data_IF_793051944860
#
_entry.id   IF_793051944860
#
_cell.length_a   1.000
_cell.length_b   1.000
_cell.length_c   1.000
_cell.angle_alpha   90.00
_cell.angle_beta   90.00
_cell.angle_gamma   90.00
#
_symmetry.space_group_name_H-M   'P 1'
#
loop_
_entity.id
_entity.type
_entity.pdbx_description
1 polymer ?
#
# COMPACT_ATOMS: atom_id res chain seq x y z
N UNK A 1 8.10 -11.47 10.08
CA UNK A 1 9.55 -10.98 9.47
C UNK A 1 9.18 -10.21 8.52
N UNK A 2 8.38 -9.77 8.23
CA UNK A 2 7.96 -8.66 6.66
C UNK A 2 8.33 -7.18 7.60
N UNK A 3 7.27 -7.17 8.56
CA UNK A 3 7.52 -6.28 9.87
C UNK A 3 8.60 -5.96 10.33
N UNK A 4 9.64 -6.68 10.69
CA UNK A 4 10.47 -6.42 11.31
C UNK A 4 11.91 -6.09 10.30
N UNK A 5 11.62 -6.53 9.49
CA UNK A 5 12.41 -6.10 8.05
C UNK A 5 12.37 -4.68 7.31
N UNK A 6 10.96 -4.40 7.73
CA UNK A 6 11.01 -2.93 7.35
C UNK A 6 11.40 -2.12 8.06
N UNK A 7 11.17 -2.56 9.87
CA UNK A 7 11.55 -1.58 10.80
C UNK A 7 13.05 -1.71 10.63
N UNK A 8 13.82 -2.56 10.50
CA UNK A 8 15.25 -2.34 10.56
C UNK A 8 15.63 -1.94 9.05
N UNK A 9 14.86 -1.95 7.82
CA UNK A 9 15.09 -0.78 6.93
C UNK A 9 15.04 0.99 7.19
N UNK A 10 14.31 0.97 8.36
CA UNK A 10 13.34 2.17 8.37
C UNK A 10 14.49 2.98 9.52
N UNK A 11 15.35 2.09 9.89
CA UNK A 11 16.17 2.39 10.73
C UNK A 11 17.52 2.32 10.51
N UNK A 12 18.41 2.51 9.58
CA UNK A 12 19.08 2.01 9.19
C UNK A 12 18.99 2.66 7.53
N UNK A 13 19.24 4.05 7.62
CA UNK A 13 20.07 4.96 6.15
C UNK A 13 21.15 4.34 5.98
N UNK A 14 21.33 3.86 4.79
CA UNK A 14 22.65 3.01 4.02
C UNK A 14 23.17 2.00 4.31
N UNK A 15 22.23 1.10 4.80
CA UNK A 15 22.68 -0.82 4.62
C UNK A 15 21.61 -1.48 4.25
N UNK A 16 22.18 -1.73 2.84
CA UNK A 16 21.23 -2.11 2.00
C UNK A 16 21.71 -3.55 1.74
N UNK A 17 22.90 -4.84 2.72
CA UNK A 17 23.63 -5.44 3.03
C UNK A 17 22.61 -6.43 3.96
N UNK A 18 22.29 -5.69 5.32
CA UNK A 18 21.86 -6.74 6.26
C UNK A 18 20.62 -7.16 6.13
N UNK A 19 19.62 -7.06 5.34
CA UNK A 19 18.63 -7.76 5.23
C UNK A 19 18.87 -9.64 3.84
N UNK A 20 20.16 -9.27 3.51
CA UNK A 20 20.69 -10.44 2.68
C UNK A 20 21.46 -11.47 3.73
N UNK A 21 22.08 -10.50 4.74
CA UNK A 21 22.70 -11.42 5.93
C UNK A 21 21.75 -12.06 7.16
N UNK A 22 20.59 -11.73 6.94
CA UNK A 22 19.58 -12.31 7.81
C UNK A 22 19.35 -13.34 7.02
N UNK A 23 18.75 -12.92 5.76
CA UNK A 23 18.35 -14.30 4.75
C UNK A 23 19.43 -15.50 4.82
N UNK A 24 20.23 -14.72 4.20
CA UNK A 24 21.26 -16.35 4.12
C UNK A 24 21.55 -16.45 5.50
N UNK A 25 21.40 -16.16 6.78
CA UNK A 25 21.58 -17.00 8.53
C UNK A 25 20.05 -17.60 8.58
N UNK A 26 19.31 -17.40 8.17
CA UNK A 26 18.11 -17.89 8.51
C UNK A 26 17.30 -18.90 7.53
N UNK A 27 18.15 -18.99 5.74
CA UNK A 27 17.22 -19.57 5.17
C UNK A 27 15.52 -19.26 4.85
N UNK A 28 15.63 -18.11 4.58
CA UNK A 28 13.88 -17.82 4.63
C UNK A 28 13.10 -18.49 3.05
N UNK A 29 12.30 -19.04 3.56
CA UNK A 29 11.57 -19.48 2.19
C UNK A 29 11.82 -17.98 1.08
N UNK A 30 11.66 -18.26 -0.50
CA UNK A 30 11.88 -16.95 -1.41
C UNK A 30 10.28 -16.22 -1.25
N UNK A 31 9.46 -16.79 -0.71
CA UNK A 31 8.50 -16.00 -0.88
C UNK A 31 8.10 -15.51 0.26
N UNK A 32 8.98 -15.61 1.36
CA UNK A 32 8.54 -14.60 2.66
C UNK A 32 9.55 -13.49 2.52
N UNK A 33 10.45 -13.61 1.58
CA UNK A 33 11.43 -12.19 1.76
C UNK A 33 11.06 -11.75 0.38
N UNK A 34 10.29 -12.05 -0.89
CA UNK A 34 9.13 -11.07 -1.41
C UNK A 34 7.99 -10.34 -0.64
N UNK A 35 7.80 -11.13 0.06
CA UNK A 35 6.90 -10.32 1.18
C UNK A 35 7.28 -8.91 2.25
N UNK A 36 8.66 -9.36 2.50
CA UNK A 36 9.76 -8.30 3.26
C UNK A 36 9.86 -7.16 2.41
N UNK A 37 10.43 -7.52 1.30
CA UNK A 37 11.20 -6.48 0.04
C UNK A 37 9.51 -5.56 -0.22
N UNK A 38 8.43 -6.01 -0.26
CA UNK A 38 6.87 -5.31 -0.44
C UNK A 38 7.15 -4.41 0.19
N UNK A 39 6.96 -5.04 2.22
CA UNK A 39 6.77 -4.35 3.01
C UNK A 39 8.24 -3.06 2.84
N UNK A 40 8.85 -3.31 2.67
CA UNK A 40 10.19 -2.38 3.16
C UNK A 40 9.71 -1.38 1.66
N UNK A 41 9.79 -1.36 0.72
CA UNK A 41 10.18 -0.54 -0.60
C UNK A 41 8.76 -0.16 -0.82
N UNK A 42 7.54 -0.70 -1.16
CA UNK A 42 5.94 -0.75 -1.35
C UNK A 42 4.82 -0.23 -0.49
N UNK A 43 5.08 -0.36 0.42
CA UNK A 43 4.45 0.02 1.70
C UNK A 43 4.79 1.63 2.13
N UNK A 44 4.20 2.72 1.68
CA UNK A 44 4.29 3.77 1.60
C UNK A 44 4.42 4.17 3.38
N UNK A 45 5.20 6.00 3.36
CA UNK A 45 4.97 6.45 4.47
C UNK A 45 3.73 6.57 5.63
N UNK A 46 3.89 6.11 6.84
CA UNK A 46 2.77 6.24 7.38
C UNK A 46 1.98 7.86 7.49
N UNK A 47 2.68 8.95 7.12
CA UNK A 47 2.39 10.37 6.67
C UNK A 47 1.95 10.39 5.35
N UNK A 48 1.56 9.49 4.84
CA UNK A 48 1.18 9.32 3.28
C UNK A 48 -0.33 8.30 2.98
N UNK A 49 -0.16 8.10 3.85
CA UNK A 49 -1.22 6.45 3.42
C UNK A 49 -2.59 6.85 3.62
N UNK A 50 -3.26 8.27 3.64
CA UNK A 50 -4.45 8.93 3.39
C UNK A 50 -4.31 9.37 1.75
N UNK A 51 -3.36 9.58 1.28
CA UNK A 51 -2.90 10.06 0.16
C UNK A 51 -4.07 9.77 -0.83
N UNK A 52 -4.90 9.52 -1.80
CA UNK A 52 -5.32 8.64 -2.89
C UNK A 52 -4.35 8.06 -3.94
N UNK A 53 -3.38 8.52 -4.10
CA UNK A 53 -2.69 8.10 -5.14
C UNK A 53 -2.21 7.20 -4.70
N UNK A 54 -1.26 7.88 -3.43
CA UNK A 54 -0.61 5.93 -2.78
C UNK A 54 -1.73 5.20 -2.41
N UNK A 55 -2.50 5.03 -2.25
CA UNK A 55 -3.81 4.07 -2.31
C UNK A 55 -3.98 3.37 -3.19
N UNK A 56 -4.11 3.98 -4.39
CA UNK A 56 -4.48 3.31 -5.64
C UNK A 56 -3.46 2.85 -6.08
N UNK A 57 -1.96 3.54 -6.17
CA UNK A 57 -0.22 2.90 -6.44
C UNK A 57 -0.27 1.16 -5.20
N UNK A 58 -0.72 1.72 -4.16
CA UNK A 58 -0.35 0.32 -3.39
C UNK A 58 -1.67 -0.80 -3.67
N UNK A 59 -2.39 -0.18 -3.80
CA UNK A 59 -3.50 -1.66 -3.99
C UNK A 59 -3.44 -2.21 -5.09
N UNK A 60 -3.56 -1.44 -6.76
CA UNK A 60 -2.11 -2.18 -7.20
C UNK A 60 -1.39 -2.73 -7.28
N UNK A 61 -0.36 -2.57 -6.71
CA UNK A 61 0.67 -3.70 -6.59
C UNK A 61 0.18 -5.00 -5.54
N UNK A 62 -0.65 -4.44 -4.63
CA UNK A 62 -1.19 -5.55 -3.85
C UNK A 62 -2.22 -6.82 -4.73
N UNK A 63 -2.74 -6.27 -5.45
CA UNK A 63 -3.35 -7.39 -6.13
C UNK A 63 -3.06 -8.39 -6.96
N UNK A 64 -1.78 -8.38 -7.23
CA UNK A 64 -0.65 -9.30 -7.80
C UNK A 64 0.33 -9.94 -6.99
N UNK A 65 0.71 -9.22 -5.82
CA UNK A 65 1.60 -9.47 -5.12
C UNK A 65 1.41 -11.03 -4.11
N UNK A 66 2.25 -11.32 -3.63
CA UNK A 66 2.21 -12.48 -2.76
C UNK A 66 1.63 -12.26 -1.48
N UNK A 67 1.94 -11.11 -0.91
CA UNK A 67 2.09 -10.84 0.52
C UNK A 67 0.14 -10.47 0.70
N UNK A 68 -0.55 -10.23 -0.73
CA UNK A 68 -1.60 -9.42 -0.66
C UNK A 68 -1.95 -8.74 0.69
N UNK A 69 -3.48 -8.50 0.52
CA UNK A 69 -4.00 -7.13 1.29
C UNK A 69 -3.92 -7.63 3.07
N UNK A 70 -4.57 -8.86 3.00
CA UNK A 70 -3.73 -9.65 4.28
C UNK A 70 -2.87 -9.71 5.39
N UNK A 71 -2.07 -10.04 4.40
CA UNK A 71 -0.68 -10.01 4.70
C UNK A 71 0.05 -8.29 5.04
N UNK A 72 -0.57 -7.32 4.65
CA UNK A 72 -0.28 -5.94 4.15
C UNK A 72 -0.50 -5.65 5.79
N UNK A 73 -2.13 -5.95 6.07
CA UNK A 73 -2.16 -5.56 7.12
C UNK A 73 -2.41 -5.98 8.43
N UNK A 74 -1.99 -7.62 8.32
CA UNK A 74 -0.96 -8.13 9.67
C UNK A 74 -0.01 -7.04 10.09
N UNK A 75 1.06 -6.52 8.73
CA UNK A 75 2.28 -5.97 9.22
C UNK A 75 2.20 -4.57 9.64
N UNK A 76 1.53 -3.95 8.80
CA UNK A 76 0.95 -2.36 9.68
C UNK A 76 0.06 -2.79 10.97
N UNK A 77 -0.61 -3.71 10.85
CA UNK A 77 -1.19 -3.85 12.74
C UNK A 77 -0.15 -4.19 13.60
N UNK A 78 1.27 -4.87 13.41
CA UNK A 78 2.19 -5.08 13.98
C UNK A 78 2.86 -4.10 14.50
N UNK A 79 2.74 -3.13 13.25
CA UNK A 79 3.80 -1.97 13.59
C UNK A 79 3.03 -0.74 14.14
N UNK A 80 1.80 -0.83 14.64
CA UNK A 80 0.48 0.05 15.32
C UNK A 80 0.39 1.16 14.19
N UNK A 81 0.44 0.81 12.74
CA UNK A 81 0.39 2.08 12.00
C UNK A 81 -0.91 1.47 10.77
N UNK A 82 -1.94 0.84 10.92
CA UNK A 82 -2.94 0.37 10.67
C UNK A 82 -3.98 1.94 9.93
N UNK A 83 -3.93 2.25 11.35
CA UNK A 83 -4.60 3.73 11.08
C UNK A 83 -4.23 5.06 10.14
N UNK A 84 -3.34 4.91 9.86
CA UNK A 84 -2.63 5.79 8.88
C UNK A 84 -2.84 5.09 7.08
N UNK A 85 -3.32 3.85 7.36
CA UNK A 85 -3.68 3.33 5.71
C UNK A 85 -5.20 2.58 5.65
N UNK A 86 -6.39 3.39 5.69
CA UNK A 86 -7.57 3.49 6.20
C UNK A 86 -7.90 2.51 4.31
N UNK A 87 -7.14 3.15 3.33
CA UNK A 87 -7.46 1.95 2.31
C UNK A 87 -7.46 0.34 2.23
N UNK A 88 -6.49 0.08 3.89
CA UNK A 88 -6.14 -1.34 3.68
C UNK A 88 -7.55 -1.89 4.46
N UNK A 89 -7.88 -1.24 5.40
CA UNK A 89 -9.17 -1.79 6.18
C UNK A 89 -10.48 -2.23 5.53
N UNK A 90 -10.92 -1.01 4.44
CA UNK A 90 -11.89 -1.08 4.13
C UNK A 90 -11.21 -1.29 2.35
N UNK A 91 -10.37 -2.16 1.70
CA UNK A 91 -9.98 -2.80 0.28
C UNK A 91 -10.86 -2.88 -0.60
N UNK A 92 -11.75 -3.57 -0.26
CA UNK A 92 -13.12 -4.26 -1.05
C UNK A 92 -13.36 -3.04 -1.17
N UNK A 93 -13.92 -1.82 -0.69
CA UNK A 93 -14.41 -0.61 -0.57
C UNK A 93 -13.87 0.21 -1.87
N UNK A 94 -12.91 0.15 -1.71
CA UNK A 94 -11.64 0.94 -2.30
C UNK A 94 -11.17 0.28 -4.09
N UNK A 95 -11.08 -0.39 -3.89
CA UNK A 95 -11.24 -1.92 -4.79
C UNK A 95 -12.23 -1.19 -5.91
N UNK A 96 -13.32 -1.63 -5.53
CA UNK A 96 -14.96 -1.64 -6.40
C UNK A 96 -14.79 -0.13 -6.82
N UNK A 97 -14.58 0.33 -6.21
CA UNK A 97 -14.26 2.21 -6.76
C UNK A 97 -13.10 2.09 -7.95
N UNK A 98 -12.48 1.73 -7.98
CA UNK A 98 -10.65 1.37 -8.70
C UNK A 98 -11.46 0.83 -9.79
N UNK A 99 -12.60 -0.54 -9.95
CA UNK A 99 -12.52 -1.18 -10.87
C UNK A 99 -13.96 -0.44 -11.80
N UNK A 100 -14.93 0.48 -11.08
CA UNK A 100 -15.67 1.32 -11.56
C UNK A 100 -15.11 2.53 -12.44
N UNK A 101 -14.40 3.24 -11.98
CA UNK A 101 -13.64 4.27 -12.60
C UNK A 101 -12.59 3.47 -13.83
N UNK A 102 -12.77 2.47 -14.14
CA UNK A 102 -11.76 1.55 -14.84
C UNK A 102 -13.06 1.37 -15.98
N UNK A 103 -14.25 1.30 -16.17
CA UNK A 103 -15.02 1.03 -17.07
C UNK A 103 -15.46 1.96 -18.14
N UNK A 104 -15.10 3.28 -17.55
CA UNK A 104 -15.68 4.70 -18.64
C UNK A 104 -14.40 5.35 -19.65
N UNK A 105 -13.56 4.25 -20.03
CA UNK A 105 -12.36 4.31 -20.98
C UNK A 105 -12.99 5.57 -22.18
N UNK A 106 -12.66 6.78 -22.53
CA UNK A 106 -13.20 7.62 -23.70
C UNK A 106 -12.59 6.80 -25.12
N UNK A 107 -13.71 6.10 -25.65
CA UNK A 107 -13.33 5.75 -27.01
C UNK A 107 -12.53 6.72 -28.10
N UNK A 108 -11.28 6.38 -28.34
CA UNK A 108 -10.13 6.47 -29.42
C UNK A 108 -8.86 6.92 -28.39
N UNK A 109 -8.92 6.38 -27.19
CA UNK A 109 -7.86 6.67 -26.26
C UNK A 109 -6.95 5.06 -25.99
N UNK A 110 -5.47 5.72 -26.54
CA UNK A 110 -4.64 4.28 -27.54
C UNK A 110 -4.17 4.39 -26.21
N UNK A 111 -3.15 2.70 -26.57
CA UNK A 111 -1.66 2.22 -25.79
C UNK A 111 -1.75 2.93 -24.38
N UNK A 112 -0.49 3.85 -24.20
CA UNK A 112 0.57 4.36 -22.82
C UNK A 112 -0.85 5.25 -22.38
N UNK A 113 -1.52 5.89 -23.11
CA UNK A 113 -2.85 7.29 -22.50
C UNK A 113 -3.78 6.49 -21.76
N UNK A 114 -4.20 5.33 -22.63
CA UNK A 114 -4.99 3.98 -21.45
C UNK A 114 -4.89 4.10 -19.83
N UNK A 115 -3.42 3.99 -19.63
CA UNK A 115 -3.08 3.91 -18.40
C UNK A 115 -3.39 4.99 -17.33
N UNK A 116 -2.47 6.13 -18.18
CA UNK A 116 -2.51 7.39 -17.43
C UNK A 116 -3.89 7.69 -16.91
N UNK A 117 -4.56 7.25 -17.94
CA UNK A 117 -6.74 8.02 -17.58
C UNK A 117 -7.25 6.80 -16.99
N UNK A 118 -6.60 5.93 -16.63
CA UNK A 118 -7.49 4.92 -15.83
C UNK A 118 -6.87 5.28 -14.49
N UNK A 119 -5.45 5.24 -14.25
CA UNK A 119 -4.90 5.87 -13.07
C UNK A 119 -5.37 6.93 -12.42
N UNK A 120 -5.53 7.82 -13.23
CA UNK A 120 -6.30 9.22 -13.06
C UNK A 120 -7.48 9.34 -12.40
N UNK A 121 -8.61 8.41 -13.17
CA UNK A 121 -10.25 8.37 -12.59
C UNK A 121 -10.18 7.45 -11.37
N UNK A 122 -9.13 6.39 -11.26
CA UNK A 122 -8.94 5.37 -10.10
C UNK A 122 -8.30 6.63 -8.85
N UNK A 123 -7.82 7.36 -9.20
CA UNK A 123 -7.35 8.50 -7.87
C UNK A 123 -8.73 9.47 -7.64
N UNK A 124 -9.37 9.97 -8.55
CA UNK A 124 -10.22 10.95 -8.09
C UNK A 124 -11.78 10.53 -7.62
N UNK A 125 -11.72 8.94 -8.27
CA UNK A 125 -12.69 8.11 -7.33
C UNK A 125 -12.55 7.61 -5.36
N UNK A 126 -11.10 7.45 -5.68
CA UNK A 126 -10.57 7.18 -3.90
C UNK A 126 -10.55 8.49 -3.71
N UNK A 127 -10.27 9.57 -3.97
CA UNK A 127 -10.43 11.12 -3.72
C UNK A 127 -11.93 11.01 -2.58
N UNK A 128 -12.80 10.86 -3.43
CA UNK A 128 -14.15 10.78 -3.33
C UNK A 128 -14.34 10.29 -2.16
N UNK A 129 -14.06 8.88 -1.67
CA UNK A 129 -14.37 8.22 -1.09
C UNK A 129 -13.72 8.38 0.29
N UNK A 130 -12.66 9.09 0.27
CA UNK A 130 -11.84 10.04 1.44
C UNK A 130 -12.63 11.01 2.00
N UNK A 131 -13.09 11.45 1.14
CA UNK A 131 -13.87 12.79 1.52
C UNK A 131 -15.35 12.51 2.18
N UNK A 132 -16.15 11.11 1.72
CA UNK A 132 -17.09 11.47 1.81
C UNK A 132 -17.30 10.36 3.15
N UNK A 133 -16.27 9.80 3.53
CA UNK A 133 -16.06 9.32 4.70
C UNK A 133 -14.99 9.65 5.76
N UNK A 134 -15.39 10.89 6.69
CA UNK A 134 -14.62 11.69 7.36
C UNK A 134 -14.06 10.58 8.46
N UNK A 135 -14.25 9.40 8.72
CA UNK A 135 -14.11 7.99 9.76
C UNK A 135 -12.93 8.31 10.13
N UNK A 136 -11.83 9.05 10.27
CA UNK A 136 -10.85 9.19 10.87
C UNK A 136 -10.42 10.72 11.10
N UNK A 137 -11.03 11.26 12.07
CA UNK A 137 -10.99 12.24 12.69
C UNK A 137 -9.79 11.80 13.84
N UNK A 138 -8.45 12.39 13.61
CA UNK A 138 -7.37 11.90 14.14
C UNK A 138 -7.75 12.18 15.64
N UNK A 139 -7.74 11.32 16.48
CA UNK A 139 -7.84 11.80 18.24
C UNK A 139 -6.60 12.39 18.51
N UNK A 140 -6.79 13.60 18.53
CA UNK A 140 -6.14 14.72 19.17
C UNK A 140 -5.41 14.18 20.77
N UNK A 141 -4.71 13.59 20.94
CA UNK A 141 -4.24 13.35 22.60
C UNK A 141 -3.72 14.76 22.71
N UNK A 142 -4.77 14.87 23.65
CA UNK A 142 -4.75 15.52 25.04
C UNK A 142 -3.20 15.16 25.68
N UNK A 143 -2.39 15.79 25.90
CA UNK A 143 -1.21 15.98 26.77
C UNK A 143 -0.65 17.27 26.76
#
# INVERSE_FOLDING_TARGET
FASLVRSIYLLLEDREELPDEIDQALRLPNMWRRCADFASLHLPDPATGKDPAVAVDTLTKLQNHPIGIDGCIAVTKAEGIIDSYPFLVNSELYLEAMKKARAEVPAGTEGKAIGVWIRARQIAAVAELTRSHPGNKCRKNNA
#
